data_IF_997476128145
#
_entry.id   IF_997476128145
#
_cell.length_a   1.000
_cell.length_b   1.000
_cell.length_c   1.000
_cell.angle_alpha   90.00
_cell.angle_beta   90.00
_cell.angle_gamma   90.00
#
_symmetry.space_group_name_H-M   'P 1'
#
loop_
_entity.id
_entity.type
_entity.pdbx_description
1 polymer ?
#
# COMPACT_ATOMS: atom_id res chain seq x y z
N UNK A 1 3.26 -6.04 11.76
CA UNK A 1 2.80 -7.50 10.79
C UNK A 1 0.78 -6.99 10.75
N UNK A 2 0.45 -6.83 11.61
CA UNK A 2 -1.18 -6.76 11.82
C UNK A 2 -1.68 -6.50 10.18
N UNK A 3 -1.46 -5.51 9.60
CA UNK A 3 -2.45 -4.67 8.47
C UNK A 3 -1.92 -5.89 7.30
N UNK A 4 -0.77 -6.81 7.10
CA UNK A 4 -0.78 -7.83 5.73
C UNK A 4 -1.45 -8.64 6.45
N UNK A 5 -1.84 -9.11 7.62
CA UNK A 5 -2.65 -10.47 7.61
C UNK A 5 -3.85 -10.45 7.56
N UNK A 6 -4.81 -8.93 8.05
CA UNK A 6 -5.81 -8.50 7.68
C UNK A 6 -6.08 -8.40 6.14
N UNK A 7 -5.18 -8.00 5.54
CA UNK A 7 -5.21 -7.86 3.70
C UNK A 7 -5.79 -9.18 3.23
N UNK A 8 -4.53 -10.43 4.16
CA UNK A 8 -5.01 -11.55 3.40
C UNK A 8 -5.73 -12.30 3.52
N UNK A 9 -6.38 -12.18 4.80
CA UNK A 9 -7.69 -12.58 5.14
C UNK A 9 -8.96 -11.99 4.52
N UNK A 10 -9.03 -10.56 4.25
CA UNK A 10 -10.03 -10.19 3.77
C UNK A 10 -10.61 -10.07 2.20
N UNK A 11 -9.39 -10.53 1.69
CA UNK A 11 -9.00 -10.86 0.15
C UNK A 11 -8.59 -12.04 -0.20
N UNK A 12 -8.88 -13.06 0.75
CA UNK A 12 -8.56 -14.43 0.19
C UNK A 12 -9.76 -15.12 -0.46
N UNK A 13 -8.80 -15.52 -1.92
CA UNK A 13 -9.17 -16.03 -2.88
C UNK A 13 -9.78 -15.29 -4.49
N UNK A 14 -9.79 -14.10 -3.42
CA UNK A 14 -9.96 -12.71 -4.48
C UNK A 14 -9.10 -12.24 -5.33
N UNK A 15 -9.21 -11.82 -6.21
CA UNK A 15 -8.33 -10.17 -6.75
C UNK A 15 -8.89 -9.31 -6.81
N UNK A 16 -7.64 -8.23 -6.16
CA UNK A 16 -7.36 -7.24 -5.65
C UNK A 16 -6.68 -6.02 -7.13
N UNK A 17 -6.95 -4.88 -6.58
CA UNK A 17 -6.21 -3.50 -7.38
C UNK A 17 -5.20 -2.99 -6.82
N UNK A 18 -3.91 -2.61 -7.47
CA UNK A 18 -2.93 -1.21 -6.38
C UNK A 18 -3.90 -0.42 -5.64
N UNK A 19 -5.12 0.05 -6.26
CA UNK A 19 -5.52 1.24 -5.46
C UNK A 19 -6.34 1.17 -4.17
N UNK A 20 -6.43 -0.87 -4.50
CA UNK A 20 -7.31 -1.46 -2.98
C UNK A 20 -6.29 -1.22 -2.05
N UNK A 21 -5.10 -1.90 -2.48
CA UNK A 21 -3.90 -2.23 -1.10
C UNK A 21 -3.65 -0.88 -0.97
N UNK A 22 -3.44 0.39 -1.67
CA UNK A 22 -2.93 1.35 -1.23
C UNK A 22 -4.26 2.27 -0.07
N UNK A 23 -5.40 2.06 -0.39
CA UNK A 23 -6.18 2.09 0.24
C UNK A 23 -6.52 1.12 1.84
N UNK A 24 -6.34 0.09 1.65
CA UNK A 24 -5.61 -0.76 2.93
C UNK A 24 -5.12 -0.34 3.55
N UNK A 25 -3.89 -0.13 3.04
CA UNK A 25 -2.52 0.43 4.11
C UNK A 25 -2.45 1.85 4.60
N UNK A 26 -3.25 2.70 4.33
CA UNK A 26 -3.54 4.00 4.63
C UNK A 26 -4.34 3.76 6.06
N UNK A 27 -4.88 2.55 6.30
CA UNK A 27 -5.99 2.62 7.40
C UNK A 27 -5.01 2.25 8.85
N UNK A 28 -3.60 1.92 8.19
CA UNK A 28 -2.90 1.75 9.28
C UNK A 28 -1.21 2.35 9.85
N UNK A 29 -1.34 3.34 9.21
CA UNK A 29 -0.55 4.64 9.03
C UNK A 29 -0.96 5.67 9.58
N UNK A 30 -0.33 6.11 10.65
CA UNK A 30 -0.41 7.69 10.94
C UNK A 30 -0.42 8.90 10.05
N UNK A 31 -0.06 9.08 8.89
CA UNK A 31 0.22 9.71 7.75
C UNK A 31 -0.04 9.26 6.66
N UNK A 32 -0.86 10.14 5.95
CA UNK A 32 -0.25 9.63 4.30
C UNK A 32 0.32 8.91 3.47
N UNK A 33 0.42 7.74 3.06
CA UNK A 33 1.30 7.16 1.90
C UNK A 33 1.34 7.51 0.57
N UNK A 34 0.02 8.55 0.38
CA UNK A 34 0.27 8.73 -1.20
C UNK A 34 1.36 9.27 -1.86
N UNK A 35 2.38 10.23 -1.13
CA UNK A 35 3.56 10.44 -1.85
C UNK A 35 4.58 9.15 -1.55
N UNK A 36 4.55 8.37 -1.06
CA UNK A 36 5.30 6.88 -0.89
C UNK A 36 4.43 6.22 -2.06
N UNK A 37 3.58 5.95 -2.29
CA UNK A 37 2.97 5.57 -3.34
C UNK A 37 2.58 5.88 -4.36
N UNK A 38 2.85 6.97 -4.55
CA UNK A 38 3.09 8.16 -5.64
C UNK A 38 4.49 7.78 -6.11
N UNK A 39 5.98 7.91 -5.58
CA UNK A 39 7.04 7.52 -5.96
C UNK A 39 7.46 6.51 -6.16
N UNK A 40 6.89 5.56 -5.65
CA UNK A 40 7.01 4.12 -5.86
C UNK A 40 5.99 3.20 -6.75
N UNK A 41 5.14 3.41 -7.14
CA UNK A 41 3.90 2.67 -7.72
C UNK A 41 3.57 3.66 -9.32
N UNK A 42 3.70 4.83 -9.03
CA UNK A 42 3.48 5.22 -10.10
C UNK A 42 4.27 5.72 -10.87
N UNK A 43 5.76 6.39 -10.71
CA UNK A 43 6.59 6.75 -11.72
C UNK A 43 8.15 5.66 -11.89
N UNK A 44 8.11 6.55 -13.08
CA UNK A 44 9.34 5.41 -13.87
C UNK A 44 10.66 5.54 -12.61
N UNK A 45 11.20 6.41 -12.72
CA UNK A 45 12.57 6.40 -11.71
C UNK A 45 12.69 5.83 -10.31
N UNK A 46 13.13 4.82 -9.94
CA UNK A 46 13.57 4.41 -8.41
C UNK A 46 13.42 5.68 -7.69
N UNK A 47 12.72 5.87 -6.72
CA UNK A 47 12.78 7.13 -5.83
C UNK A 47 13.98 7.02 -4.92
N UNK A 48 14.57 7.38 -4.08
CA UNK A 48 15.36 7.16 -2.81
C UNK A 48 14.73 6.46 -1.87
N UNK A 49 15.81 5.72 -0.85
CA UNK A 49 14.98 5.17 0.51
C UNK A 49 14.21 5.92 1.22
N UNK A 50 13.18 5.63 1.83
CA UNK A 50 12.11 6.28 2.88
C UNK A 50 12.72 6.84 3.87
N UNK A 51 13.24 7.86 4.82
CA UNK A 51 13.34 7.51 6.33
C UNK A 51 12.75 7.05 7.62
#
# INVERSE_FOLDING_TARGET
FRMLRDWTTANRHGTVTTADFTAHAGRYAPHSLDDLFGAWLYRGPLPPLPR
#
